data_IF_830095898935
#
_entry.id   IF_830095898935
#
_cell.length_a   1.000
_cell.length_b   1.000
_cell.length_c   1.000
_cell.angle_alpha   90.00
_cell.angle_beta   90.00
_cell.angle_gamma   90.00
#
_symmetry.space_group_name_H-M   'P 1'
#
loop_
_entity.id
_entity.type
_entity.pdbx_description
1 polymer ?
#
# COMPACT_ATOMS: atom_id res chain seq x y z
N UNK A 1 6.49 -9.70 -6.60
CA UNK A 1 6.66 -10.06 -7.79
C UNK A 1 8.56 -10.44 -8.09
N UNK A 2 8.74 -11.50 -8.03
CA UNK A 2 10.24 -11.53 -8.66
C UNK A 2 10.84 -10.09 -9.75
N UNK A 3 12.09 -9.61 -9.44
CA UNK A 3 12.11 -9.19 -10.87
C UNK A 3 12.17 -9.50 -11.83
N UNK A 4 12.87 -10.95 -11.73
CA UNK A 4 12.50 -11.82 -12.72
C UNK A 4 11.45 -11.71 -13.55
N UNK A 5 10.58 -12.28 -13.13
CA UNK A 5 8.70 -12.24 -13.33
C UNK A 5 8.81 -10.89 -14.44
N UNK A 6 8.63 -9.80 -13.62
CA UNK A 6 8.71 -8.46 -14.25
C UNK A 6 9.30 -8.32 -15.59
N UNK A 7 10.55 -9.33 -15.48
CA UNK A 7 11.57 -8.63 -16.68
C UNK A 7 10.70 -9.94 -17.43
N UNK A 8 10.58 -11.26 -17.41
CA UNK A 8 9.74 -11.80 -18.60
C UNK A 8 8.22 -11.21 -18.88
N UNK A 9 7.74 -10.93 -18.44
CA UNK A 9 6.05 -10.17 -18.94
C UNK A 9 6.72 -8.75 -19.73
N UNK A 10 7.47 -8.14 -19.19
CA UNK A 10 7.77 -7.38 -20.21
C UNK A 10 8.99 -7.23 -21.27
N UNK A 11 9.58 -8.79 -20.99
CA UNK A 11 10.45 -8.82 -22.29
C UNK A 11 9.41 -9.74 -23.47
N UNK A 12 8.49 -10.31 -22.89
CA UNK A 12 7.87 -11.30 -23.80
C UNK A 12 6.72 -10.08 -24.33
N UNK A 13 5.85 -9.67 -23.67
CA UNK A 13 5.40 -8.01 -24.50
C UNK A 13 5.83 -7.31 -25.33
N UNK A 14 7.32 -6.96 -25.29
CA UNK A 14 8.02 -6.11 -26.26
C UNK A 14 8.00 -7.06 -27.63
N UNK A 15 8.83 -8.64 -26.87
CA UNK A 15 9.34 -9.26 -28.35
C UNK A 15 7.61 -9.70 -29.40
N UNK A 16 6.77 -9.66 -28.64
CA UNK A 16 5.37 -9.47 -29.10
C UNK A 16 5.17 -8.09 -29.88
N UNK A 17 5.02 -7.53 -29.59
CA UNK A 17 5.24 -6.22 -30.11
C UNK A 17 6.35 -5.93 -31.25
N UNK A 18 7.16 -6.31 -31.17
CA UNK A 18 8.34 -6.50 -32.40
C UNK A 18 7.59 -7.00 -33.22
N UNK A 19 7.46 -8.05 -33.00
CA UNK A 19 6.63 -9.42 -33.91
C UNK A 19 5.64 -8.99 -34.72
N UNK A 20 4.69 -8.27 -34.42
CA UNK A 20 3.31 -7.75 -34.61
C UNK A 20 3.68 -6.16 -35.61
N UNK A 21 4.30 -5.41 -35.24
CA UNK A 21 5.18 -4.22 -36.10
C UNK A 21 5.92 -4.52 -37.23
N UNK A 22 6.59 -5.95 -37.13
CA UNK A 22 7.21 -6.27 -38.03
C UNK A 22 6.41 -6.79 -39.41
N UNK A 23 5.42 -7.79 -38.70
CA UNK A 23 4.05 -8.63 -39.80
C UNK A 23 3.41 -7.36 -40.37
N UNK A 24 2.86 -6.46 -39.80
CA UNK A 24 2.16 -5.04 -40.08
C UNK A 24 3.01 -4.39 -41.16
N UNK A 25 4.05 -4.06 -41.22
CA UNK A 25 5.11 -3.26 -41.71
C UNK A 25 5.39 -4.20 -43.44
N UNK A 26 5.55 -5.78 -42.51
CA UNK A 26 5.67 -6.53 -44.36
C UNK A 26 4.47 -6.71 -44.83
N UNK A 27 2.85 -6.68 -44.09
CA UNK A 27 1.66 -6.74 -44.68
C UNK A 27 1.05 -5.20 -45.34
N UNK A 28 1.89 -4.30 -45.12
CA UNK A 28 1.69 -2.73 -45.44
C UNK A 28 2.76 -2.71 -46.94
N UNK A 29 3.88 -3.10 -46.91
CA UNK A 29 5.22 -2.92 -47.45
C UNK A 29 5.63 -3.73 -48.00
N UNK A 30 5.32 -4.55 -48.11
CA UNK A 30 6.34 -6.26 -48.35
C UNK A 30 6.31 -6.08 -50.36
N UNK A 31 5.08 -5.85 -51.10
CA UNK A 31 5.03 -5.78 -52.24
C UNK A 31 4.60 -4.39 -52.72
N UNK A 32 5.35 -3.06 -52.88
CA UNK A 32 5.36 -1.96 -53.48
C UNK A 32 5.32 -2.35 -55.44
N UNK A 33 4.76 -1.77 -55.80
CA UNK A 33 4.83 -1.53 -57.38
C UNK A 33 6.26 -1.65 -57.93
N UNK A 34 7.25 -0.80 -57.14
CA UNK A 34 8.23 -0.44 -57.65
C UNK A 34 8.79 -0.37 -59.44
N UNK A 35 7.25 0.95 -59.41
CA UNK A 35 7.41 1.52 -60.68
C UNK A 35 6.76 0.41 -62.20
N UNK A 36 6.19 -1.04 -61.71
CA UNK A 36 5.46 -2.13 -62.60
C UNK A 36 4.46 -1.76 -62.57
N UNK A 37 3.21 -1.48 -63.64
CA UNK A 37 2.04 -1.38 -63.46
C UNK A 37 1.74 -2.79 -63.68
N UNK A 38 0.59 -3.05 -62.65
CA UNK A 38 0.01 -4.44 -62.58
C UNK A 38 -1.85 -4.02 -61.83
N UNK A 39 -2.01 -5.05 -62.24
CA UNK A 39 -3.85 -4.63 -61.61
C UNK A 39 -3.82 -4.76 -60.15
N UNK A 40 -4.73 -4.25 -59.53
CA UNK A 40 -4.65 -4.13 -58.13
C UNK A 40 -5.20 -5.05 -57.58
N UNK A 41 -5.95 -5.71 -58.28
CA UNK A 41 -7.13 -7.10 -57.80
C UNK A 41 -6.25 -8.45 -57.60
N UNK A 42 -5.49 -8.94 -59.04
CA UNK A 42 -5.19 -10.19 -58.89
C UNK A 42 -3.44 -9.88 -59.25
N UNK A 43 -2.88 -8.60 -59.44
CA UNK A 43 -1.20 -8.37 -59.14
C UNK A 43 -0.92 -8.51 -60.62
N UNK A 44 -1.92 -8.96 -61.70
CA UNK A 44 -1.01 -9.45 -63.26
C UNK A 44 -0.06 -7.78 -63.72
N UNK A 45 1.38 -8.14 -64.29
CA UNK A 45 1.22 -7.16 -65.01
C UNK A 45 0.74 -6.55 -66.22
N UNK A 46 0.87 -5.52 -66.55
CA UNK A 46 0.45 -5.29 -67.87
C UNK A 46 1.25 -4.26 -68.53
N UNK A 47 1.84 -5.00 -69.93
CA UNK A 47 2.72 -4.29 -70.20
C UNK A 47 2.24 -3.39 -71.55
N UNK A 48 1.16 -3.45 -72.01
CA UNK A 48 0.41 -2.63 -72.64
C UNK A 48 0.02 -1.59 -72.89
N UNK A 49 0.40 -0.61 -74.03
CA UNK A 49 -0.15 0.82 -73.87
C UNK A 49 -1.52 1.13 -74.09
N UNK A 50 -2.19 0.93 -72.73
CA UNK A 50 -3.82 1.06 -72.45
C UNK A 50 -3.82 2.70 -72.58
N UNK A 51 -5.37 2.79 -73.65
CA UNK A 51 -6.26 3.66 -73.16
C UNK A 51 -7.03 3.23 -72.26
N UNK A 52 -7.28 4.41 -71.55
CA UNK A 52 -8.41 3.98 -70.13
C UNK A 52 -9.70 4.71 -70.32
N UNK A 53 -10.45 3.98 -69.66
CA UNK A 53 -10.45 2.71 -68.87
C UNK A 53 -10.25 1.41 -69.85
N UNK A 54 -9.55 0.56 -69.03
CA UNK A 54 -9.30 -0.38 -69.29
C UNK A 54 -9.43 -1.94 -68.86
N UNK A 55 -9.33 -3.16 -69.62
CA UNK A 55 -9.58 -3.99 -68.34
C UNK A 55 -8.77 -5.06 -68.07
N UNK A 56 -8.77 -5.62 -66.80
CA UNK A 56 -7.52 -6.73 -66.60
C UNK A 56 -8.19 -8.25 -67.56
N UNK A 57 -6.77 -8.38 -68.21
CA UNK A 57 -7.30 -9.89 -68.85
C UNK A 57 -7.51 -10.70 -67.78
N UNK A 58 -6.79 -10.92 -66.73
CA UNK A 58 -7.18 -12.19 -65.84
C UNK A 58 -8.10 -12.14 -64.88
N UNK A 59 -8.85 -10.76 -64.51
CA UNK A 59 -9.83 -10.76 -63.34
C UNK A 59 -10.73 -10.21 -63.97
N UNK A 60 -10.92 -9.63 -65.09
CA UNK A 60 -12.28 -8.82 -65.13
C UNK A 60 -12.21 -7.30 -65.19
N UNK A 61 -10.90 -6.65 -63.87
CA UNK A 61 -11.34 -5.79 -63.19
C UNK A 61 -11.37 -4.50 -64.66
N UNK A 62 -12.34 -3.64 -64.17
CA UNK A 62 -12.05 -2.26 -64.61
C UNK A 62 -11.06 -1.83 -64.03
N UNK A 63 -9.78 -0.74 -64.72
CA UNK A 63 -9.11 -0.04 -64.30
C UNK A 63 -9.39 1.60 -64.78
N UNK A 64 -9.91 2.01 -64.19
CA UNK A 64 -10.58 3.56 -64.27
C UNK A 64 -9.21 4.33 -65.23
N UNK A 65 -8.20 4.64 -63.77
CA UNK A 65 -7.17 5.32 -64.11
C UNK A 65 -5.83 4.47 -63.97
N UNK A 66 -4.63 5.30 -64.80
CA UNK A 66 -3.30 4.69 -64.79
C UNK A 66 -3.00 4.64 -63.31
N UNK A 67 -2.71 5.61 -62.22
CA UNK A 67 -2.86 5.82 -60.86
C UNK A 67 -2.84 4.21 -60.35
N UNK A 68 -4.02 4.07 -60.67
CA UNK A 68 -4.43 2.81 -59.82
C UNK A 68 -3.29 1.47 -60.02
N UNK A 69 -3.02 1.31 -61.22
CA UNK A 69 -1.90 0.41 -61.48
C UNK A 69 -0.84 0.49 -60.63
N UNK A 70 -0.58 1.55 -60.19
CA UNK A 70 0.51 1.48 -58.91
C UNK A 70 0.46 1.62 -57.18
N UNK A 71 -1.29 1.18 -57.34
CA UNK A 71 -1.54 0.85 -55.81
C UNK A 71 -0.91 -0.37 -55.09
N UNK A 72 -0.45 0.19 -53.96
CA UNK A 72 0.30 -0.95 -53.12
C UNK A 72 -1.09 -1.97 -52.86
N UNK A 73 -0.54 -3.30 -52.95
CA UNK A 73 -1.77 -4.70 -52.39
C UNK A 73 -1.29 -4.46 -50.68
N UNK A 74 -2.20 -3.95 -50.02
CA UNK A 74 -2.28 -4.05 -48.52
C UNK A 74 -3.04 -5.54 -48.29
N UNK A 75 -2.05 -6.18 -47.46
CA UNK A 75 -2.60 -7.45 -46.85
C UNK A 75 -3.42 -7.20 -45.77
N UNK A 76 -4.70 -7.15 -46.07
CA UNK A 76 -5.61 -6.53 -44.61
C UNK A 76 -5.76 -7.43 -43.21
N UNK A 77 -6.13 -9.02 -44.42
CA UNK A 77 -6.42 -10.23 -43.06
C UNK A 77 -4.61 -9.65 -42.17
N UNK A 78 -3.51 -9.69 -42.80
CA UNK A 78 -2.36 -9.96 -41.80
C UNK A 78 -2.23 -8.46 -40.94
N UNK A 79 -3.05 -7.69 -41.42
CA UNK A 79 -2.68 -6.37 -40.90
C UNK A 79 -4.15 -6.36 -39.68
N UNK A 80 -5.08 -7.08 -39.44
CA UNK A 80 -5.65 -7.99 -38.25
C UNK A 80 -4.97 -8.36 -37.75
N UNK A 81 -4.13 -9.52 -38.21
CA UNK A 81 -3.69 -10.54 -37.30
C UNK A 81 -2.76 -9.73 -36.27
N UNK A 82 -1.75 -8.85 -36.94
CA UNK A 82 -0.75 -7.66 -36.28
C UNK A 82 -1.55 -7.03 -35.17
N UNK A 83 -2.75 -6.74 -35.25
CA UNK A 83 -3.80 -5.90 -34.61
C UNK A 83 -3.46 -6.69 -33.16
N UNK A 84 -4.11 -7.97 -33.11
CA UNK A 84 -3.90 -9.14 -32.58
C UNK A 84 -3.52 -9.17 -31.49
N UNK A 85 -1.96 -9.66 -32.20
CA UNK A 85 -0.97 -9.98 -31.20
C UNK A 85 -0.65 -8.97 -31.14
N UNK A 86 -0.43 -7.40 -31.35
CA UNK A 86 -0.46 -6.20 -30.57
C UNK A 86 -1.01 -6.20 -29.30
N UNK A 87 -2.89 -6.53 -29.64
CA UNK A 87 -3.46 -6.62 -28.66
C UNK A 87 -3.15 -7.17 -27.17
N UNK A 88 -2.42 -8.43 -27.32
CA UNK A 88 -2.18 -9.17 -26.38
C UNK A 88 -1.30 -8.97 -25.58
N UNK A 89 0.14 -8.23 -26.83
CA UNK A 89 1.16 -7.81 -26.31
C UNK A 89 0.90 -6.82 -25.20
N UNK A 90 0.28 -5.92 -25.65
CA UNK A 90 -0.79 -5.22 -24.16
C UNK A 90 -1.30 -5.23 -23.43
N UNK A 91 -1.87 -6.59 -23.54
CA UNK A 91 -2.70 -7.03 -22.10
C UNK A 91 -1.63 -7.64 -21.49
N UNK A 92 -0.55 -8.71 -21.93
CA UNK A 92 1.03 -9.11 -21.04
C UNK A 92 1.69 -7.94 -20.52
N UNK A 93 1.94 -6.67 -20.82
CA UNK A 93 2.30 -5.88 -20.69
C UNK A 93 1.55 -5.30 -19.42
N UNK A 94 0.44 -5.39 -19.26
CA UNK A 94 -0.43 -4.53 -18.19
C UNK A 94 -0.57 -5.85 -16.92
N UNK A 95 -0.52 -7.08 -17.26
CA UNK A 95 -0.29 -8.16 -16.22
C UNK A 95 -0.26 -7.56 -15.19
N UNK A 96 1.16 -7.21 -14.71
CA UNK A 96 1.69 -6.95 -13.90
C UNK A 96 1.11 -6.02 -12.12
N UNK A 97 0.36 -5.00 -13.28
CA UNK A 97 -0.36 -4.20 -12.72
C UNK A 97 -1.59 -4.80 -12.51
N UNK A 98 -2.01 -6.01 -12.87
CA UNK A 98 -3.61 -5.97 -12.95
C UNK A 98 -3.62 -7.03 -11.91
N UNK A 99 -2.95 -8.40 -11.68
CA UNK A 99 -2.70 -9.32 -10.58
C UNK A 99 -2.37 -8.53 -9.42
N UNK A 100 -1.47 -8.04 -8.94
CA UNK A 100 -2.39 -7.44 -7.26
C UNK A 100 -2.82 -6.21 -7.33
N UNK A 101 -3.92 -5.73 -8.15
CA UNK A 101 -4.55 -4.73 -7.73
C UNK A 101 -5.65 -4.53 -8.95
N UNK A 102 -6.26 -5.40 -9.19
CA UNK A 102 -7.68 -6.02 -10.12
C UNK A 102 -7.36 -5.11 -11.44
N UNK A 103 -8.41 -5.37 -12.00
CA UNK A 103 -8.53 -4.45 -13.34
C UNK A 103 -9.61 -3.16 -13.05
N UNK A 104 -9.45 -2.37 -12.00
CA UNK A 104 -9.67 -1.34 -11.96
C UNK A 104 -8.72 -0.73 -11.75
N UNK A 105 -7.58 -1.03 -11.63
CA UNK A 105 -6.26 -0.15 -11.85
C UNK A 105 -5.67 0.52 -12.82
N UNK A 106 -6.12 -0.44 -13.82
CA UNK A 106 -6.14 -0.04 -15.58
C UNK A 106 -7.18 0.92 -15.78
N UNK A 107 -8.14 1.53 -15.11
CA UNK A 107 -9.62 2.54 -15.94
C UNK A 107 -8.35 3.85 -15.65
N UNK A 108 -8.32 4.70 -16.75
CA UNK A 108 -7.43 5.89 -16.46
C UNK A 108 -8.38 6.85 -14.72
N UNK A 109 -7.55 7.36 -14.04
CA UNK A 109 -8.13 7.98 -12.75
C UNK A 109 -9.22 8.80 -12.97
N UNK A 110 -9.27 9.36 -13.89
CA UNK A 110 -10.34 10.92 -14.38
C UNK A 110 -11.82 9.40 -14.32
N UNK A 111 -11.65 8.71 -15.05
CA UNK A 111 -12.92 8.06 -15.20
C UNK A 111 -13.00 7.03 -14.04
N UNK A 112 -12.40 7.05 -13.14
CA UNK A 112 -12.57 6.17 -11.83
C UNK A 112 -13.42 7.00 -11.04
N UNK A 113 -12.57 8.17 -10.57
CA UNK A 113 -13.58 9.79 -10.00
C UNK A 113 -15.06 10.29 -10.80
N UNK A 114 -14.81 9.82 -11.85
CA UNK A 114 -16.30 10.19 -12.09
C UNK A 114 -17.37 9.08 -12.29
N UNK A 115 -16.49 7.84 -12.31
CA UNK A 115 -17.45 6.64 -11.87
C UNK A 115 -18.16 6.48 -10.70
N UNK A 116 -17.28 7.27 -9.56
CA UNK A 116 -17.36 7.42 -8.04
C UNK A 116 -18.75 8.34 -7.94
N UNK A 117 -19.33 9.23 -9.06
CA UNK A 117 -20.34 10.11 -9.31
C UNK A 117 -21.57 9.08 -9.03
N UNK A 118 -21.73 7.83 -9.62
CA UNK A 118 -22.96 7.49 -10.18
C UNK A 118 -23.59 6.19 -9.08
N UNK A 119 -22.07 5.30 -9.07
CA UNK A 119 -22.22 4.21 -8.15
C UNK A 119 -21.28 4.22 -6.81
N UNK A 120 -21.28 3.62 -5.86
CA UNK A 120 -19.89 3.69 -4.79
C UNK A 120 -19.99 1.72 -5.13
N UNK A 121 -19.80 1.51 -6.02
CA UNK A 121 -19.36 -0.39 -6.39
C UNK A 121 -17.58 -0.65 -5.53
N UNK A 122 -17.49 -1.05 -5.17
CA UNK A 122 -16.33 -1.48 -4.48
C UNK A 122 -14.93 -1.60 -4.99
N UNK A 123 -15.49 -1.94 -6.81
CA UNK A 123 -14.54 -1.73 -7.84
C UNK A 123 -14.33 -0.76 -7.85
N UNK A 124 -14.82 0.33 -7.74
CA UNK A 124 -14.26 1.51 -8.28
C UNK A 124 -13.65 1.54 -7.22
N UNK A 125 -14.12 2.33 -5.41
CA UNK A 125 -13.14 2.72 -4.30
C UNK A 125 -11.84 1.50 -4.72
N UNK A 126 -11.70 0.32 -4.46
CA UNK A 126 -10.62 -0.48 -5.00
C UNK A 126 -9.61 -0.09 -6.57
N UNK A 127 -10.27 0.53 -7.40
CA UNK A 127 -9.30 1.18 -8.71
C UNK A 127 -8.92 2.36 -8.00
N UNK A 128 -9.00 3.08 -7.52
CA UNK A 128 -8.92 4.72 -6.77
C UNK A 128 -7.78 4.08 -5.89
N UNK A 129 -8.23 3.56 -4.77
CA UNK A 129 -6.80 2.81 -4.14
C UNK A 129 -5.99 2.04 -3.98
N UNK A 130 -6.08 1.40 -4.74
CA UNK A 130 -4.90 0.48 -6.20
C UNK A 130 -4.20 1.55 -6.73
N UNK A 131 -4.97 2.68 -7.52
CA UNK A 131 -3.75 3.57 -8.12
C UNK A 131 -2.99 4.57 -7.18
N UNK A 132 -3.80 4.88 -5.93
CA UNK A 132 -2.99 5.46 -5.34
C UNK A 132 -1.96 4.97 -4.30
N UNK A 133 -2.46 3.70 -4.03
CA UNK A 133 -1.21 3.00 -3.62
C UNK A 133 -0.16 2.25 -4.34
N UNK A 134 -0.62 2.12 -5.80
CA UNK A 134 0.65 1.81 -6.50
C UNK A 134 1.68 2.91 -6.89
N UNK A 135 1.12 3.86 -7.11
CA UNK A 135 2.34 5.00 -7.64
C UNK A 135 2.84 5.57 -5.61
N UNK A 136 2.43 5.47 -4.95
CA UNK A 136 3.06 5.54 -3.39
C UNK A 136 3.89 4.32 -3.03
N UNK A 137 3.73 2.81 -3.40
CA UNK A 137 4.98 2.02 -3.72
C UNK A 137 5.88 1.68 -4.12
N UNK A 138 5.42 2.04 -5.69
CA UNK A 138 6.59 1.81 -6.35
C UNK A 138 7.65 2.83 -6.73
N UNK A 139 7.25 4.07 -6.28
CA UNK A 139 8.03 5.78 -6.45
C UNK A 139 8.63 5.39 -5.06
N UNK A 140 8.55 5.17 -4.18
CA UNK A 140 9.24 5.00 -2.53
C UNK A 140 10.62 3.66 -2.61
N UNK A 141 11.90 4.38 -2.61
CA UNK A 141 12.91 3.78 -2.28
C UNK A 141 13.55 4.04 -1.18
N UNK A 142 12.99 5.13 -0.56
CA UNK A 142 13.30 6.00 0.92
C UNK A 142 12.36 5.41 1.61
N UNK A 143 13.39 5.25 3.01
CA UNK A 143 12.79 4.84 4.16
C UNK A 143 11.93 5.51 4.96
N UNK A 144 12.15 6.82 4.79
CA UNK A 144 11.47 7.87 5.28
C UNK A 144 9.77 8.23 5.25
N UNK A 145 9.45 7.19 6.21
CA UNK A 145 7.67 6.94 5.77
C UNK A 145 7.07 8.19 5.97
N UNK A 146 7.31 9.25 6.60
CA UNK A 146 6.57 10.21 7.39
C UNK A 146 6.56 11.58 7.00
N UNK A 147 7.87 12.07 6.12
CA UNK A 147 8.17 13.23 5.58
C UNK A 147 7.81 13.53 4.61
N UNK A 148 7.47 12.28 3.57
CA UNK A 148 7.36 12.14 2.15
C UNK A 148 5.61 11.63 1.92
N UNK A 149 4.72 12.14 3.23
CA UNK A 149 3.25 11.67 2.87
C UNK A 149 2.75 12.75 2.63
N UNK A 150 3.06 13.70 1.98
CA UNK A 150 1.94 14.92 1.05
C UNK A 150 2.10 14.00 -0.25
N UNK A 151 1.25 13.32 -0.95
CA UNK A 151 1.44 12.72 -2.12
C UNK A 151 0.29 13.40 -3.49
N UNK A 152 0.09 14.46 -3.03
CA UNK A 152 -0.21 16.05 -3.65
C UNK A 152 1.31 17.10 -4.14
N UNK A 153 2.28 16.46 -3.31
CA UNK A 153 3.51 16.79 -3.96
C UNK A 153 4.18 15.76 -5.03
N UNK A 154 3.65 13.97 -4.83
CA UNK A 154 4.13 13.54 -5.62
C UNK A 154 3.03 13.18 -7.08
N UNK A 155 3.16 12.79 -7.98
CA UNK A 155 2.44 12.63 -9.49
C UNK A 155 1.23 11.45 -9.20
N UNK A 156 1.34 11.51 -8.24
CA UNK A 156 0.11 10.10 -8.13
C UNK A 156 -1.51 10.76 -8.94
N UNK A 157 -1.85 11.97 -8.56
CA UNK A 157 -2.81 12.51 -9.41
C UNK A 157 -2.66 13.75 -9.56
N UNK A 158 -3.13 14.36 -10.92
CA UNK A 158 -3.07 16.04 -10.91
C UNK A 158 -3.78 16.50 -10.16
N UNK A 159 -3.14 18.10 -10.07
CA UNK A 159 -3.96 18.52 -8.55
C UNK A 159 -5.34 18.84 -8.63
N UNK A 160 -6.11 18.78 -10.05
CA UNK A 160 -7.36 19.03 -10.55
C UNK A 160 -8.27 18.13 -10.07
N UNK A 161 -7.39 16.60 -10.25
CA UNK A 161 -8.29 15.41 -9.86
C UNK A 161 -8.12 15.47 -8.03
N UNK A 162 -7.57 15.85 -7.63
CA UNK A 162 -7.79 15.60 -6.10
C UNK A 162 -8.86 16.29 -5.59
N UNK A 163 -8.73 17.62 -5.77
CA UNK A 163 -9.90 18.74 -6.02
C UNK A 163 -11.32 17.88 -6.20
N UNK A 164 -11.07 17.27 -7.64
CA UNK A 164 -12.27 16.60 -8.24
C UNK A 164 -12.83 15.44 -7.19
N UNK A 165 -11.94 14.13 -6.84
CA UNK A 165 -12.34 13.46 -5.69
C UNK A 165 -12.71 14.01 -4.78
N UNK A 166 -12.37 15.28 -3.78
CA UNK A 166 -12.59 15.50 -2.52
C UNK A 166 -13.96 16.05 -2.68
N UNK A 167 -14.19 17.00 -3.75
CA UNK A 167 -15.57 17.57 -3.90
C UNK A 167 -17.25 16.25 -4.49
N UNK A 168 -16.33 15.09 -5.20
CA UNK A 168 -16.99 13.95 -4.89
C UNK A 168 -17.22 13.14 -3.50
N UNK A 169 -16.64 12.80 -2.64
CA UNK A 169 -16.72 12.04 -1.71
C UNK A 169 -17.18 13.10 -0.62
N UNK A 170 -16.92 14.32 -0.50
CA UNK A 170 -17.16 15.01 1.02
C UNK A 170 -18.58 14.96 1.29
N UNK A 171 -19.55 15.39 -0.46
CA UNK A 171 -20.95 15.44 0.40
C UNK A 171 -21.38 14.20 0.81
N UNK A 172 -20.55 12.70 0.48
CA UNK A 172 -20.75 11.00 0.33
C UNK A 172 -20.57 10.66 1.85
N UNK A 173 -20.01 11.33 2.70
CA UNK A 173 -19.04 10.78 4.06
C UNK A 173 -20.66 10.88 5.15
N UNK A 174 -21.68 11.37 4.95
CA UNK A 174 -22.89 12.21 5.67
C UNK A 174 -24.02 10.51 5.42
N UNK A 175 -23.66 9.64 4.50
CA UNK A 175 -24.71 9.06 3.48
C UNK A 175 -24.77 7.60 4.72
N UNK A 176 -25.73 7.36 4.99
CA UNK A 176 -25.83 6.48 6.26
C UNK A 176 -25.93 4.81 5.45
N UNK A 177 -26.11 4.97 4.07
CA UNK A 177 -25.93 3.62 3.40
C UNK A 177 -24.64 3.72 3.42
N UNK A 178 -23.73 4.23 3.03
CA UNK A 178 -22.44 4.15 2.25
C UNK A 178 -22.11 3.22 3.02
N UNK A 179 -21.16 2.40 2.62
CA UNK A 179 -20.60 1.01 2.80
C UNK A 179 -19.40 1.56 3.66
N UNK A 180 -19.39 0.91 4.92
CA UNK A 180 -17.78 0.96 5.78
C UNK A 180 -16.41 1.06 5.47
N UNK A 181 -16.37 0.20 4.08
CA UNK A 181 -15.05 0.01 3.76
C UNK A 181 -14.56 1.11 2.81
N UNK A 182 -15.95 1.59 1.96
CA UNK A 182 -15.88 2.97 0.72
C UNK A 182 -15.72 3.77 2.15
N UNK A 183 -16.59 4.28 2.77
CA UNK A 183 -16.39 5.53 4.20
C UNK A 183 -14.61 5.36 4.27
N UNK A 184 -14.73 4.22 5.06
CA UNK A 184 -12.57 4.05 5.28
C UNK A 184 -11.86 4.83 4.62
N UNK A 185 -12.31 4.28 2.85
CA UNK A 185 -11.51 5.08 2.22
C UNK A 185 -11.40 5.94 1.78
N UNK A 186 -12.53 6.37 1.86
CA UNK A 186 -12.68 8.30 1.71
C UNK A 186 -11.91 8.91 2.84
N UNK A 187 -11.81 8.65 4.32
CA UNK A 187 -11.42 9.41 5.05
C UNK A 187 -9.82 9.05 4.96
N UNK A 188 -9.28 8.11 4.22
CA UNK A 188 -8.11 7.70 4.31
C UNK A 188 -7.50 8.70 2.64
N UNK A 189 -8.31 8.85 1.54
CA UNK A 189 -8.09 10.05 0.49
C UNK A 189 -8.20 11.41 0.78
N UNK A 190 -8.92 11.96 1.86
CA UNK A 190 -9.60 13.06 2.60
C UNK A 190 -7.56 13.17 3.06
N UNK A 191 -7.61 12.74 4.33
CA UNK A 191 -6.00 12.49 4.76
C UNK A 191 -4.62 12.69 3.99
N UNK A 192 -4.65 12.07 2.86
CA UNK A 192 -3.83 12.33 1.80
C UNK A 192 -3.99 13.53 0.95
N UNK A 193 -4.81 14.05 0.97
CA UNK A 193 -4.97 15.01 0.47
C UNK A 193 -4.92 16.47 1.34
N UNK A 194 -4.26 16.68 1.46
CA UNK A 194 -3.38 17.48 3.11
C UNK A 194 -3.93 19.09 2.70
N UNK A 195 -3.37 19.21 1.02
CA UNK A 195 -3.62 21.06 0.85
C UNK A 195 -4.98 21.18 -0.21
N UNK A 196 -5.79 19.79 -0.56
CA UNK A 196 -6.57 19.95 -1.75
C UNK A 196 -6.39 20.58 -2.87
N UNK A 197 -4.77 20.76 -3.49
CA UNK A 197 -3.98 21.51 -4.05
C UNK A 197 -4.12 23.04 -3.95
N UNK A 198 -4.57 23.58 -2.71
CA UNK A 198 -4.34 24.80 -2.56
C UNK A 198 -6.17 25.14 -2.29
N UNK A 199 -6.88 24.15 -2.59
CA UNK A 199 -8.22 24.81 -2.04
C UNK A 199 -8.52 24.98 -1.20
N UNK A 200 -8.40 25.98 -0.76
CA UNK A 200 -8.46 26.42 1.40
C UNK A 200 -10.25 26.00 1.69
N UNK A 201 -11.24 26.14 0.68
CA UNK A 201 -12.51 25.99 1.06
C UNK A 201 -13.17 24.24 1.43
N UNK A 202 -12.05 23.49 0.03
CA UNK A 202 -12.62 22.24 0.25
C UNK A 202 -11.63 21.51 1.74
N UNK A 203 -10.73 22.37 1.77
CA UNK A 203 -9.71 21.82 3.00
C UNK A 203 -10.63 22.21 4.32
N UNK A 204 -11.40 23.34 4.28
CA UNK A 204 -12.19 23.43 5.58
C UNK A 204 -13.46 22.71 5.62
N UNK A 205 -14.08 22.14 4.90
CA UNK A 205 -15.53 21.54 4.49
C UNK A 205 -14.55 19.93 4.86
N UNK A 206 -13.20 19.71 4.30
CA UNK A 206 -12.75 18.62 4.52
C UNK A 206 -12.68 18.51 6.48
N UNK A 207 -11.97 19.59 6.72
CA UNK A 207 -11.61 19.28 8.46
C UNK A 207 -12.84 18.91 9.16
N UNK A 208 -13.93 19.70 8.55
CA UNK A 208 -14.89 19.88 9.61
C UNK A 208 -16.34 18.48 8.93
N UNK A 209 -15.99 17.62 7.90
CA UNK A 209 -16.45 16.42 8.15
C UNK A 209 -15.33 15.51 8.65
N UNK A 210 -14.32 15.56 8.64
CA UNK A 210 -13.35 14.60 9.76
C UNK A 210 -14.19 15.64 11.18
N UNK A 211 -14.21 16.23 11.60
CA UNK A 211 -14.55 16.52 13.11
C UNK A 211 -16.00 16.15 12.89
N UNK A 212 -17.25 15.90 12.75
CA UNK A 212 -18.08 15.57 12.75
C UNK A 212 -17.86 13.69 12.79
N UNK A 213 -17.03 13.31 12.13
CA UNK A 213 -17.03 11.79 12.38
C UNK A 213 -16.11 10.99 13.34
N UNK A 214 -15.58 12.04 14.10
CA UNK A 214 -14.85 11.83 15.15
C UNK A 214 -15.83 11.31 16.41
N UNK A 215 -17.50 11.80 16.32
CA UNK A 215 -18.45 11.71 16.99
C UNK A 215 -19.49 9.95 16.17
N UNK A 216 -18.72 9.56 15.31
CA UNK A 216 -19.09 8.34 15.12
C UNK A 216 -19.73 7.78 15.80
N UNK A 217 -20.67 6.62 15.77
CA UNK A 217 -21.08 5.57 16.84
C UNK A 217 -20.17 4.17 16.20
N UNK A 218 -19.30 4.12 15.18
CA UNK A 218 -18.36 3.05 14.88
C UNK A 218 -16.86 3.92 15.50
N UNK A 219 -16.71 3.01 16.13
CA UNK A 219 -15.09 3.01 16.93
C UNK A 219 -13.85 3.69 16.23
N UNK A 220 -13.87 2.58 14.99
CA UNK A 220 -12.85 2.64 13.38
C UNK A 220 -13.02 4.20 12.75
N UNK A 221 -14.18 4.57 12.72
CA UNK A 221 -14.28 5.88 11.97
C UNK A 221 -14.25 7.18 12.83
N UNK A 222 -14.35 6.81 14.41
CA UNK A 222 -13.72 7.94 15.00
C UNK A 222 -12.33 8.01 15.12
N UNK A 223 -11.57 6.43 15.67
CA UNK A 223 -10.40 6.73 15.50
C UNK A 223 -9.32 7.16 13.80
N UNK A 224 -9.86 7.27 13.15
CA UNK A 224 -9.31 7.06 11.92
C UNK A 224 -9.74 8.93 11.67
N UNK A 225 -10.64 9.58 12.32
CA UNK A 225 -11.60 11.04 12.18
C UNK A 225 -10.44 11.55 13.21
N UNK A 226 -9.63 11.56 14.35
CA UNK A 226 -8.96 11.66 15.08
C UNK A 226 -7.80 12.33 14.58
N UNK A 227 -6.95 11.39 14.36
CA UNK A 227 -5.61 11.08 13.34
C UNK A 227 -5.84 12.49 12.83
N UNK A 228 -6.85 12.11 11.73
CA UNK A 228 -6.93 13.09 10.50
C UNK A 228 -7.27 14.36 11.06
N UNK A 229 -8.10 14.85 11.58
CA UNK A 229 -8.81 16.20 11.65
C UNK A 229 -7.56 17.08 12.45
N UNK A 230 -6.71 16.92 13.40
CA UNK A 230 -5.58 17.45 14.04
C UNK A 230 -4.73 17.52 12.85
N UNK A 231 -4.50 16.40 11.45
CA UNK A 231 -3.49 17.23 10.94
C UNK A 231 -4.01 18.18 9.97
N UNK A 232 -5.44 18.55 9.62
CA UNK A 232 -5.65 19.54 9.31
C UNK A 232 -6.36 20.85 10.01
N UNK A 233 -6.19 21.05 10.83
CA UNK A 233 -6.73 22.08 11.78
C UNK A 233 -5.61 23.52 12.13
N UNK A 234 -5.90 23.92 13.09
CA UNK A 234 -4.60 24.57 13.75
C UNK A 234 -4.20 24.31 14.74
N UNK A 235 -3.06 23.93 15.47
CA UNK A 235 -2.69 23.29 16.31
C UNK A 235 -3.50 23.39 17.91
N UNK A 236 -3.31 24.86 17.88
CA UNK A 236 -4.03 25.75 19.41
C UNK A 236 -5.71 24.75 19.66
N UNK A 237 -6.80 25.04 18.41
CA UNK A 237 -7.82 24.41 18.38
C UNK A 237 -7.55 22.83 18.61
N UNK A 238 -6.74 22.36 17.26
CA UNK A 238 -6.74 20.73 17.84
C UNK A 238 -6.50 20.50 19.05
N UNK A 239 -5.33 20.85 20.23
CA UNK A 239 -4.77 20.61 21.63
C UNK A 239 -6.51 20.43 22.75
N UNK A 240 -7.08 21.80 22.39
CA UNK A 240 -7.99 21.85 23.44
C UNK A 240 -9.16 21.11 22.86
N UNK A 241 -9.60 20.65 21.33
CA UNK A 241 -10.72 20.27 20.99
C UNK A 241 -9.86 18.63 21.79
N UNK A 242 -8.86 18.09 21.29
CA UNK A 242 -8.32 16.91 21.76
C UNK A 242 -8.47 16.52 23.44
N UNK A 243 -8.23 17.63 24.08
CA UNK A 243 -8.14 17.46 25.58
C UNK A 243 -9.69 17.23 26.16
N UNK A 244 -10.31 18.41 25.36
CA UNK A 244 -12.24 18.29 25.92
C UNK A 244 -12.88 16.70 25.64
N UNK A 245 -12.25 16.07 24.78
CA UNK A 245 -12.73 14.78 24.04
C UNK A 245 -11.90 13.80 24.90
N UNK A 246 -10.73 13.58 25.54
CA UNK A 246 -10.24 12.98 26.56
C UNK A 246 -10.90 12.93 27.60
N UNK A 247 -11.16 14.28 28.07
CA UNK A 247 -12.13 14.41 29.68
C UNK A 247 -13.59 13.37 29.04
N UNK A 248 -14.14 13.65 28.16
CA UNK A 248 -15.28 13.25 28.06
C UNK A 248 -15.20 11.55 27.25
N UNK A 249 -14.42 11.07 26.89
CA UNK A 249 -14.35 10.08 26.30
C UNK A 249 -15.23 8.96 26.80
N UNK A 250 -16.27 7.94 25.75
CA UNK A 250 -17.35 7.17 26.55
C UNK A 250 -16.50 5.86 26.51
N UNK A 251 -15.24 5.56 25.73
CA UNK A 251 -14.40 4.39 25.74
C UNK A 251 -13.36 4.61 25.46
N UNK A 252 -12.20 3.22 25.86
CA UNK A 252 -10.93 3.25 25.71
C UNK A 252 -10.84 2.96 24.04
N UNK A 253 -11.77 3.40 23.23
CA UNK A 253 -11.24 3.02 21.74
C UNK A 253 -11.18 4.96 21.35
N UNK A 254 -12.63 5.42 21.86
CA UNK A 254 -12.07 7.02 22.10
C UNK A 254 -10.97 7.56 22.46
N UNK A 255 -10.42 6.76 24.13
CA UNK A 255 -9.28 7.66 24.22
C UNK A 255 -7.91 7.00 23.66
N UNK A 256 -8.25 6.09 22.45
CA UNK A 256 -6.95 6.33 22.29
C UNK A 256 -6.96 6.67 21.28
N UNK A 257 -7.88 6.91 20.27
CA UNK A 257 -8.04 7.58 18.90
C UNK A 257 -7.46 9.24 19.62
N UNK A 258 -7.94 9.71 20.24
CA UNK A 258 -7.39 11.14 20.99
C UNK A 258 -6.10 11.05 21.34
N UNK A 259 -5.47 10.27 22.15
CA UNK A 259 -4.23 10.03 22.08
C UNK A 259 -3.22 9.98 20.71
N UNK A 260 -3.54 8.88 19.69
CA UNK A 260 -3.37 9.42 18.20
C UNK A 260 -3.24 10.84 17.38
N UNK A 261 -4.32 11.66 17.77
CA UNK A 261 -4.28 13.00 17.51
C UNK A 261 -3.58 13.77 18.37
N UNK A 262 -2.95 13.31 19.60
CA UNK A 262 -2.03 13.72 20.22
C UNK A 262 -0.65 13.71 19.72
N UNK A 263 -0.20 12.96 19.12
CA UNK A 263 0.48 12.13 18.64
C UNK A 263 1.25 13.09 17.44
N UNK A 264 0.24 13.06 16.66
CA UNK A 264 0.00 14.22 15.13
C UNK A 264 0.79 15.23 15.59
N UNK A 265 -0.20 16.39 16.77
CA UNK A 265 0.42 17.27 17.71
C UNK A 265 1.95 17.36 17.80
N UNK A 266 1.83 16.34 18.85
CA UNK A 266 3.29 16.26 19.29
C UNK A 266 4.64 16.10 18.02
N UNK A 267 4.35 15.66 17.05
CA UNK A 267 5.05 15.52 15.45
C UNK A 267 5.64 16.83 14.91
N UNK A 268 4.75 18.18 15.97
CA UNK A 268 4.89 19.21 14.84
C UNK A 268 4.97 20.74 16.13
N UNK A 269 4.88 20.02 16.87
CA UNK A 269 4.50 20.98 18.01
C UNK A 269 5.13 19.95 19.91
N UNK A 270 5.94 21.24 20.32
CA UNK A 270 6.49 20.35 21.60
C UNK A 270 5.40 20.25 22.71
N UNK A 271 4.32 20.71 22.44
CA UNK A 271 2.99 20.92 23.89
C UNK A 271 2.35 19.75 23.63
N UNK A 272 2.10 18.82 21.78
CA UNK A 272 2.13 17.86 22.27
C UNK A 272 2.78 16.59 22.98
N UNK A 273 3.93 16.61 22.79
CA UNK A 273 5.10 16.19 23.81
C UNK A 273 4.71 16.16 25.16
N UNK A 274 4.50 17.32 25.85
CA UNK A 274 4.28 17.36 27.35
C UNK A 274 3.09 17.02 27.52
N UNK A 275 2.14 17.37 26.49
CA UNK A 275 0.70 17.05 27.10
C UNK A 275 0.65 15.18 27.47
N UNK A 276 1.36 14.68 26.27
CA UNK A 276 1.54 12.70 26.67
C UNK A 276 2.63 12.63 27.40
N UNK A 277 3.57 13.31 27.68
CA UNK A 277 4.35 13.24 29.42
C UNK A 277 3.36 13.47 30.57
N UNK A 278 2.92 14.00 30.30
CA UNK A 278 1.60 14.24 31.47
C UNK A 278 0.65 13.50 31.85
N UNK A 279 0.56 12.70 30.27
CA UNK A 279 -0.05 11.61 30.72
C UNK A 279 -0.12 10.46 31.10
N UNK A 280 0.67 10.23 31.12
CA UNK A 280 1.98 9.29 31.63
C UNK A 280 1.66 8.77 33.79
N UNK A 281 1.07 9.98 33.51
CA UNK A 281 1.01 9.87 35.48
C UNK A 281 -0.59 10.20 35.49
N UNK A 282 -1.57 9.92 34.42
CA UNK A 282 -2.98 9.75 34.43
C UNK A 282 -3.64 8.74 35.60
N UNK A 283 -4.77 8.76 36.30
CA UNK A 283 -5.32 7.55 36.81
C UNK A 283 -5.99 6.61 36.06
N UNK A 284 -6.44 7.09 34.47
CA UNK A 284 -6.98 6.15 33.67
C UNK A 284 -5.91 4.78 33.45
N UNK A 285 -5.45 3.99 33.35
CA UNK A 285 -4.55 3.19 32.45
C UNK A 285 -4.94 3.34 30.50
N UNK A 286 -5.64 3.56 30.21
CA UNK A 286 -5.59 3.50 28.84
C UNK A 286 -4.95 4.91 28.33
N UNK A 287 -5.06 5.76 29.10
CA UNK A 287 -4.34 6.99 28.72
C UNK A 287 -2.77 7.10 29.19
N UNK A 288 -2.25 6.32 29.83
CA UNK A 288 -0.97 5.88 30.44
C UNK A 288 -0.46 5.31 29.42
N UNK A 289 -0.90 3.82 28.91
CA UNK A 289 -0.47 3.27 27.79
C UNK A 289 -0.60 4.03 26.39
N UNK A 290 -1.75 4.66 26.00
CA UNK A 290 -1.38 5.78 24.97
C UNK A 290 -0.96 6.82 25.22
N UNK A 291 0.07 7.04 26.07
CA UNK A 291 0.78 8.16 26.19
C UNK A 291 2.11 7.62 25.69
N UNK A 292 2.36 6.05 26.36
CA UNK A 292 3.61 5.36 26.53
C UNK A 292 3.84 5.04 24.78
N UNK A 293 2.52 4.34 24.35
CA UNK A 293 2.51 4.06 22.64
C UNK A 293 3.17 5.44 21.87
N UNK A 294 2.37 6.63 22.30
CA UNK A 294 2.34 8.00 21.12
C UNK A 294 3.90 8.63 21.05
N UNK A 295 4.75 8.57 22.33
CA UNK A 295 5.79 8.92 22.96
C UNK A 295 6.83 7.99 21.66
N UNK A 296 6.49 6.79 22.07
CA UNK A 296 7.66 5.90 21.42
C UNK A 296 7.54 6.28 19.48
N UNK A 297 6.60 6.88 19.28
CA UNK A 297 6.41 7.11 17.93
C UNK A 297 7.14 8.82 17.47
N UNK A 298 7.16 9.09 18.44
CA UNK A 298 7.58 11.09 18.62
C UNK A 298 8.67 11.30 18.44
N UNK A 299 9.70 10.31 19.00
CA UNK A 299 10.68 10.61 19.84
C UNK A 299 11.93 11.16 19.22
N UNK A 300 12.21 10.01 17.59
CA UNK A 300 12.83 11.06 16.64
C UNK A 300 13.01 12.30 16.00
N UNK A 301 12.03 13.07 16.26
CA UNK A 301 11.64 14.16 15.69
C UNK A 301 11.75 15.66 15.97
N UNK A 302 11.81 15.60 17.63
CA UNK A 302 11.94 16.90 18.43
C UNK A 302 13.01 17.05 19.20
N UNK A 303 14.13 16.10 19.47
CA UNK A 303 15.37 16.33 20.28
C UNK A 303 15.47 15.98 21.72
N UNK A 304 14.50 15.40 21.87
CA UNK A 304 13.44 15.16 23.31
C UNK A 304 13.93 13.72 23.40
N UNK A 305 14.99 12.96 23.53
CA UNK A 305 15.21 11.26 23.24
C UNK A 305 15.57 10.99 24.46
N UNK A 306 16.41 11.38 24.65
CA UNK A 306 16.70 11.69 26.59
C UNK A 306 15.30 11.39 27.57
N UNK A 307 14.60 12.57 27.12
CA UNK A 307 13.43 12.85 28.07
C UNK A 307 12.06 11.77 28.19
N UNK A 308 12.10 11.62 26.73
CA UNK A 308 10.83 10.52 26.29
C UNK A 308 11.47 9.18 26.64
N UNK A 309 12.86 9.13 26.41
CA UNK A 309 12.78 7.61 26.82
C UNK A 309 13.23 7.34 28.59
N UNK A 310 13.82 8.54 29.11
CA UNK A 310 13.34 8.10 30.71
C UNK A 310 12.54 8.31 31.27
N UNK A 311 11.31 8.76 30.71
CA UNK A 311 9.31 8.83 31.28
C UNK A 311 8.82 7.55 30.47
N UNK A 312 9.47 7.16 29.47
CA UNK A 312 8.54 5.72 29.05
C UNK A 312 9.45 4.63 29.52
N UNK A 313 10.67 4.68 29.93
CA UNK A 313 11.73 4.15 30.89
C UNK A 313 11.07 3.43 32.42
N UNK A 314 11.13 4.86 32.96
CA UNK A 314 9.72 5.06 34.48
C UNK A 314 8.96 4.03 34.78
N UNK A 315 8.11 3.74 33.56
CA UNK A 315 6.99 2.99 33.25
C UNK A 315 6.94 1.54 33.54
N UNK A 316 8.11 0.96 34.11
CA UNK A 316 8.74 0.02 34.21
C UNK A 316 7.77 -1.27 35.17
N UNK A 317 7.65 -0.66 36.26
CA UNK A 317 6.71 -0.77 37.76
C UNK A 317 5.17 0.04 37.58
N UNK A 318 5.05 -0.08 36.44
CA UNK A 318 3.18 0.48 36.52
C UNK A 318 2.70 -0.90 36.45
N UNK A 319 1.30 -0.57 37.05
CA UNK A 319 0.34 -1.90 37.93
C UNK A 319 -0.52 -2.35 36.90
N UNK A 320 -0.32 -1.47 35.96
CA UNK A 320 -1.31 -1.77 34.84
C UNK A 320 -0.59 -2.76 33.57
N UNK A 321 -1.28 -4.19 33.01
CA UNK A 321 -0.54 -4.69 32.38
C UNK A 321 -0.46 -4.06 30.80
N UNK A 322 -1.48 -3.22 29.98
CA UNK A 322 -1.20 -2.94 29.15
C UNK A 322 -0.27 -1.58 28.81
N UNK A 323 0.13 -0.76 30.01
CA UNK A 323 1.01 -0.39 30.05
C UNK A 323 2.19 -0.65 30.09
N UNK A 324 2.47 -1.76 30.75
CA UNK A 324 3.75 -2.54 30.79
C UNK A 324 4.38 -3.16 29.58
N UNK A 325 3.59 -3.48 28.94
CA UNK A 325 3.15 -3.98 27.56
C UNK A 325 3.64 -2.96 26.31
N UNK A 326 3.06 -1.91 26.10
CA UNK A 326 3.32 -0.30 25.32
C UNK A 326 4.76 -0.23 26.02
N UNK A 327 5.06 -0.14 26.88
CA UNK A 327 6.55 0.36 27.40
C UNK A 327 7.69 -0.42 26.46
N UNK A 328 6.92 -1.59 26.58
CA UNK A 328 8.28 -2.64 25.63
C UNK A 328 8.52 -2.10 24.31
N UNK A 329 7.02 -1.89 23.72
CA UNK A 329 6.87 -1.90 22.44
C UNK A 329 7.43 -0.62 21.93
N UNK A 330 7.22 0.68 22.79
CA UNK A 330 7.69 1.80 22.44
C UNK A 330 9.46 2.25 22.72
N UNK A 331 9.67 1.62 23.48
CA UNK A 331 11.13 1.36 24.03
C UNK A 331 12.10 0.47 22.85
N UNK A 332 11.04 0.14 22.29
CA UNK A 332 11.82 -1.23 21.06
C UNK A 332 12.24 0.30 19.47
N UNK A 333 11.09 0.76 19.41
CA UNK A 333 11.10 2.00 18.67
C UNK A 333 12.29 3.24 18.88
N UNK A 334 12.69 3.12 19.88
CA UNK A 334 13.44 4.20 20.65
C UNK A 334 15.27 4.24 20.50
N UNK A 335 14.99 2.70 20.49
CA UNK A 335 16.64 1.85 21.21
C UNK A 335 16.75 1.62 19.42
N UNK A 336 18.18 1.81 19.87
CA UNK A 336 19.63 1.37 18.81
C UNK A 336 19.18 -0.22 18.73
N UNK A 337 19.51 -0.95 17.66
CA UNK A 337 19.44 -1.78 17.34
C UNK A 337 20.81 -2.67 18.02
N UNK A 338 21.67 -2.14 18.67
CA UNK A 338 22.66 -2.63 20.35
C UNK A 338 22.01 -2.91 21.62
N UNK A 339 20.68 -2.09 21.26
CA UNK A 339 20.35 -1.52 23.17
C UNK A 339 18.71 -2.94 23.31
N UNK A 340 18.09 -2.11 21.59
CA UNK A 340 17.17 -2.73 21.45
C UNK A 340 16.65 -4.30 21.50
N UNK A 341 18.12 -5.62 20.92
CA UNK A 341 17.56 -5.97 20.89
C UNK A 341 17.88 -7.38 22.30
N UNK A 342 18.66 -7.23 22.81
CA UNK A 342 19.34 -7.64 24.10
C UNK A 342 18.11 -6.90 24.96
N UNK A 343 17.26 -6.03 25.10
CA UNK A 343 16.00 -5.74 25.82
C UNK A 343 14.55 -6.38 25.48
N UNK A 344 14.64 -6.92 23.82
CA UNK A 344 13.63 -7.23 23.67
C UNK A 344 13.56 -8.91 24.04
N UNK A 345 14.80 -9.59 24.12
CA UNK A 345 15.23 -10.73 24.56
C UNK A 345 14.75 -11.06 26.09
N UNK A 346 15.34 -10.15 26.85
CA UNK A 346 15.21 -9.57 28.34
C UNK A 346 13.80 -10.21 28.56
N UNK A 347 12.45 -8.75 27.83
CA UNK A 347 11.50 -9.24 27.91
C UNK A 347 10.74 -10.20 27.41
N UNK A 348 11.21 -10.71 26.39
CA UNK A 348 10.66 -11.91 25.93
C UNK A 348 10.94 -13.58 27.09
N UNK A 349 11.97 -13.60 27.51
CA UNK A 349 12.24 -14.23 29.03
C UNK A 349 11.84 -13.80 29.95
N UNK A 350 10.65 -12.81 30.13
CA UNK A 350 10.27 -12.27 31.70
C UNK A 350 8.86 -13.11 31.93
N UNK A 351 9.21 -13.53 33.32
CA UNK A 351 8.03 -14.33 33.91
C UNK A 351 6.27 -13.25 34.44
N UNK A 352 7.18 -11.74 33.88
CA UNK A 352 5.51 -11.21 33.98
C UNK A 352 5.20 -11.18 32.13
N UNK A 353 3.58 -11.79 32.48
CA UNK A 353 2.89 -12.16 30.91
C UNK A 353 2.74 -10.79 30.25
N UNK A 354 2.55 -9.71 30.82
CA UNK A 354 2.45 -8.68 29.93
C UNK A 354 4.22 -7.68 29.24
N UNK A 355 5.07 -8.22 30.45
CA UNK A 355 6.48 -7.77 29.70
C UNK A 355 6.74 -8.83 28.34
N UNK A 356 6.25 -9.75 28.60
CA UNK A 356 6.75 -11.33 27.71
C UNK A 356 5.77 -10.67 26.49
N UNK A 357 4.50 -10.82 26.69
CA UNK A 357 3.70 -9.65 25.53
C UNK A 357 4.23 -8.83 24.46
N UNK A 358 4.64 -7.98 25.22
CA UNK A 358 5.44 -6.67 24.88
C UNK A 358 6.95 -7.35 24.22
N UNK A 359 7.54 -8.10 24.42
CA UNK A 359 8.60 -8.46 24.11
C UNK A 359 8.65 -8.97 23.04
N UNK A 360 7.63 -10.06 23.09
CA UNK A 360 6.90 -10.77 21.62
C UNK A 360 6.41 -10.30 20.47
N UNK A 361 5.41 -8.98 20.73
CA UNK A 361 5.16 -8.14 20.01
C UNK A 361 6.08 -7.13 19.09
N UNK A 362 6.66 -6.57 20.24
CA UNK A 362 7.80 -5.51 19.61
C UNK A 362 8.87 -6.76 18.85
N UNK A 363 9.42 -7.67 18.77
CA UNK A 363 10.34 -8.12 18.39
C UNK A 363 9.23 -8.60 16.89
N UNK A 364 8.08 -9.13 16.87
CA UNK A 364 7.14 -9.55 15.42
C UNK A 364 7.20 -7.93 15.00
N UNK A 365 7.06 -6.88 15.39
CA UNK A 365 7.00 -5.66 14.83
C UNK A 365 8.34 -5.76 13.52
N UNK A 366 9.14 -5.74 15.12
CA UNK A 366 11.01 -5.35 13.89
C UNK A 366 11.09 -6.09 12.87
N UNK A 367 10.59 -7.95 12.79
CA UNK A 367 10.65 -8.97 11.66
C UNK A 367 9.64 -8.61 10.70
N UNK A 368 8.40 -7.96 10.73
CA UNK A 368 7.89 -7.59 9.58
C UNK A 368 7.82 -5.85 9.28
N UNK A 369 8.07 -4.76 10.00
CA UNK A 369 8.14 -3.62 9.54
C UNK A 369 9.11 -3.20 8.63
N UNK A 370 10.71 -3.44 9.64
CA UNK A 370 11.70 -3.58 9.35
C UNK A 370 11.96 -4.31 8.46
N UNK A 371 12.10 -4.50 7.44
CA UNK A 371 12.28 -5.66 6.76
C UNK A 371 13.35 -4.61 5.70
N UNK A 372 14.61 -4.56 5.72
CA UNK A 372 15.47 -3.61 5.40
C UNK A 372 16.22 -2.97 6.29
N UNK A 373 16.13 -3.03 7.14
CA UNK A 373 16.82 -1.84 8.69
C UNK A 373 17.55 -2.90 9.39
N UNK A 374 17.03 -4.01 10.14
CA UNK A 374 17.70 -4.31 11.04
C UNK A 374 18.62 -5.72 10.14
N UNK A 375 19.81 -5.30 11.04
CA UNK A 375 21.10 -5.61 9.93
C UNK A 375 21.53 -7.26 10.82
N UNK A 376 20.83 -7.32 11.58
CA UNK A 376 21.58 -8.92 12.43
C UNK A 376 20.06 -8.80 13.80
N UNK A 377 19.67 -9.95 13.26
CA UNK A 377 18.28 -10.06 14.69
C UNK A 377 19.34 -11.28 15.01
N UNK A 378 19.22 -11.66 16.45
CA UNK A 378 19.67 -12.34 17.00
C UNK A 378 19.13 -13.73 16.83
N UNK A 379 19.72 -14.71 16.92
CA UNK A 379 19.16 -16.03 16.76
C UNK A 379 18.24 -16.62 17.86
N UNK A 380 18.81 -15.91 19.15
CA UNK A 380 18.12 -16.20 20.92
C UNK A 380 16.47 -15.60 20.21
N UNK A 381 16.24 -14.60 19.46
CA UNK A 381 14.77 -14.43 18.84
C UNK A 381 13.84 -15.41 18.37
N UNK A 382 14.89 -16.69 17.85
CA UNK A 382 14.04 -17.32 16.96
C UNK A 382 13.94 -18.64 17.69
N UNK A 383 14.89 -18.68 18.70
CA UNK A 383 14.81 -19.85 19.51
C UNK A 383 13.64 -19.82 20.58
N UNK A 384 13.53 -18.16 20.82
CA UNK A 384 12.20 -18.13 21.93
C UNK A 384 11.11 -18.25 21.07
N UNK A 385 10.95 -17.42 19.76
CA UNK A 385 9.92 -18.05 19.04
C UNK A 385 9.36 -19.44 18.82
N UNK A 386 10.08 -20.18 18.49
CA UNK A 386 10.11 -21.69 18.40
C UNK A 386 9.60 -22.35 19.85
N UNK A 387 10.26 -22.22 20.72
CA UNK A 387 9.93 -22.59 22.04
C UNK A 387 8.15 -21.71 22.43
N UNK A 388 7.85 -20.97 22.00
CA UNK A 388 6.85 -19.84 22.32
C UNK A 388 5.74 -20.59 21.34
N UNK A 389 5.35 -21.45 20.05
CA UNK A 389 4.26 -21.38 19.76
C UNK A 389 3.50 -22.07 20.59
N UNK A 390 3.35 -22.84 21.12
CA UNK A 390 2.48 -23.60 22.51
C UNK A 390 2.41 -22.78 23.35
N UNK A 391 3.07 -21.18 23.60
CA UNK A 391 2.55 -20.90 24.93
C UNK A 391 1.28 -20.79 25.24
N UNK A 392 1.03 -20.60 26.63
CA UNK A 392 -0.74 -20.56 27.22
C UNK A 392 -1.11 -19.16 26.47
N UNK A 393 -0.29 -17.81 26.25
CA UNK A 393 -1.00 -16.87 25.87
C UNK A 393 -1.10 -16.66 24.51
N UNK A 394 -2.80 -16.39 23.88
CA UNK A 394 -2.71 -16.12 22.60
C UNK A 394 -2.13 -15.52 21.64
N UNK A 395 -1.74 -14.26 22.51
CA UNK A 395 -0.83 -13.40 21.80
C UNK A 395 0.75 -13.58 21.67
N UNK A 396 1.12 -14.13 22.30
CA UNK A 396 2.70 -14.76 22.26
C UNK A 396 2.56 -16.15 21.26
N UNK A 397 1.73 -16.57 21.19
CA UNK A 397 1.80 -18.09 20.47
C UNK A 397 1.74 -17.22 19.44
N UNK A 398 0.46 -16.50 18.27
CA UNK A 398 0.55 -15.57 17.61
C UNK A 398 1.59 -15.09 17.01
N UNK A 399 2.32 -14.26 18.21
CA UNK A 399 3.52 -13.09 17.78
C UNK A 399 5.02 -13.90 17.33
N UNK A 400 4.98 -15.34 18.02
CA UNK A 400 5.80 -16.05 18.24
C UNK A 400 5.91 -17.28 16.75
N UNK A 401 4.85 -17.09 16.64
CA UNK A 401 4.37 -18.32 14.92
C UNK A 401 4.81 -16.85 13.69
N UNK A 402 4.57 -16.09 13.90
CA UNK A 402 4.68 -14.85 13.29
C UNK A 402 6.18 -14.42 12.66
N UNK A 403 7.06 -14.28 13.99
CA UNK A 403 8.63 -14.23 13.99
C UNK A 403 9.09 -15.25 13.48
N UNK A 404 8.66 -16.50 13.58
CA UNK A 404 9.08 -17.72 13.23
C UNK A 404 8.69 -16.92 11.30
N UNK A 405 7.69 -17.37 10.68
CA UNK A 405 7.59 -16.86 9.25
C UNK A 405 7.93 -16.01 9.02
N UNK A 406 8.15 -14.79 9.35
CA UNK A 406 9.24 -13.45 8.88
C UNK A 406 10.64 -13.83 8.60
N UNK A 407 11.27 -14.53 9.75
CA UNK A 407 12.85 -15.11 9.95
C UNK A 407 12.77 -15.74 8.25
N UNK A 408 11.71 -16.75 8.53
CA UNK A 408 12.10 -17.49 6.95
C UNK A 408 12.53 -16.98 6.12
N UNK A 409 11.21 -16.11 5.58
CA UNK A 409 11.14 -15.01 4.17
C UNK A 409 12.33 -14.63 3.83
N UNK A 410 13.42 -13.82 4.88
CA UNK A 410 14.55 -13.37 4.41
C UNK A 410 16.04 -14.84 4.80
N UNK A 411 16.77 -14.68 3.41
CA UNK A 411 17.89 -15.92 3.32
C UNK A 411 18.81 -15.85 4.75
N UNK A 412 19.61 -14.44 5.17
CA UNK A 412 20.25 -14.28 6.02
C UNK A 412 19.71 -14.75 8.02
N UNK A 413 18.52 -14.54 7.69
CA UNK A 413 17.36 -15.15 9.06
C UNK A 413 17.35 -16.24 8.76
N UNK A 414 17.03 -16.99 7.48
CA UNK A 414 16.59 -18.32 7.37
C UNK A 414 17.39 -19.19 8.01
N UNK A 415 18.62 -19.18 7.48
CA UNK A 415 19.77 -19.91 8.79
C UNK A 415 19.80 -20.12 9.79
N UNK A 416 19.04 -19.15 10.78
CA UNK A 416 18.86 -18.78 11.97
C UNK A 416 17.73 -19.78 12.50
N UNK A 417 16.60 -19.92 11.02
CA UNK A 417 15.50 -21.15 11.42
C UNK A 417 15.92 -22.28 11.16
N UNK A 418 16.67 -22.92 10.36
CA UNK A 418 16.68 -24.41 9.52
C UNK A 418 17.21 -25.09 10.71
N UNK A 419 17.90 -24.92 11.94
CA UNK A 419 18.15 -25.57 13.25
C UNK A 419 16.33 -26.21 13.72
N UNK A 420 15.29 -25.44 13.26
CA UNK A 420 14.41 -26.25 14.17
C UNK A 420 13.37 -26.29 13.26
N UNK A 421 13.76 -26.46 12.25
CA UNK A 421 12.60 -26.98 10.83
C UNK A 421 11.69 -28.38 11.87
N UNK A 422 11.91 -29.42 12.10
CA UNK A 422 11.41 -30.72 12.42
C UNK A 422 10.27 -30.13 13.89
N UNK A 423 10.90 -29.09 14.64
CA UNK A 423 10.15 -28.32 16.08
C UNK A 423 8.64 -28.04 14.99
N UNK A 424 9.37 -26.80 14.47
CA UNK A 424 8.03 -26.28 13.57
C UNK A 424 6.98 -26.87 12.82
N UNK A 425 7.37 -28.06 12.11
CA UNK A 425 6.48 -29.02 11.83
C UNK A 425 5.75 -29.83 12.37
N UNK A 426 5.79 -28.93 13.51
CA UNK A 426 4.90 -30.22 14.77
C UNK A 426 4.35 -29.51 14.60
N UNK A 427 3.75 -28.36 14.33
CA UNK A 427 2.54 -27.34 14.90
C UNK A 427 2.28 -26.68 13.00
N UNK A 428 2.27 -28.13 12.24
CA UNK A 428 1.93 -27.12 10.76
C UNK A 428 0.19 -27.66 11.10
N UNK A 429 -0.31 -28.90 12.14
CA UNK A 429 -1.81 -28.51 12.10
C UNK A 429 -2.31 -28.34 13.70
N UNK A 430 -1.96 -27.11 14.13
CA UNK A 430 -2.09 -26.52 15.11
C UNK A 430 -3.30 -25.59 14.89
N UNK A 431 -4.12 -26.22 16.29
CA UNK A 431 -5.76 -25.24 16.22
C UNK A 431 -6.07 -24.11 16.17
N UNK A 432 -5.04 -23.46 16.56
CA UNK A 432 -5.59 -21.77 16.00
C UNK A 432 -5.05 -21.28 14.73
N UNK A 433 -6.02 -20.97 13.69
CA UNK A 433 -5.50 -20.68 12.61
C UNK A 433 -4.34 -19.88 11.61
N UNK A 434 -4.55 -18.49 13.12
CA UNK A 434 -2.94 -17.89 12.59
C UNK A 434 -1.91 -17.91 12.90
N UNK A 435 -1.69 -19.08 14.18
CA UNK A 435 -0.49 -19.74 14.04
C UNK A 435 -0.35 -20.42 12.66
N UNK A 436 -1.30 -21.69 12.41
CA UNK A 436 -1.25 -22.69 11.42
C UNK A 436 -0.76 -21.78 9.90
N UNK A 437 -1.61 -20.92 9.51
CA UNK A 437 -1.34 -19.87 8.30
C UNK A 437 0.12 -18.89 8.48
N UNK A 438 0.94 -18.97 9.35
CA UNK A 438 2.36 -18.08 10.06
C UNK A 438 3.18 -19.73 9.36
N UNK A 439 3.33 -20.77 10.46
CA UNK A 439 3.88 -21.76 10.26
C UNK A 439 3.99 -22.10 8.56
N UNK A 440 2.77 -22.53 7.89
CA UNK A 440 2.63 -22.80 6.57
C UNK A 440 3.34 -22.03 5.72
N UNK A 441 3.32 -20.65 6.04
CA UNK A 441 4.34 -19.59 5.58
C UNK A 441 5.49 -19.68 5.64
N UNK A 442 6.09 -20.50 6.81
CA UNK A 442 7.81 -20.11 7.15
C UNK A 442 7.69 -21.77 6.25
N UNK A 443 7.35 -22.85 6.62
CA UNK A 443 7.40 -23.95 5.72
C UNK A 443 7.60 -24.02 4.39
N UNK A 444 6.62 -23.26 3.68
CA UNK A 444 6.79 -22.74 2.28
C UNK A 444 8.09 -22.41 1.97
N UNK A 445 8.48 -21.22 2.49
CA UNK A 445 9.76 -20.69 2.44
C UNK A 445 11.18 -21.13 2.67
N UNK A 446 11.10 -22.02 3.62
CA UNK A 446 12.36 -23.14 3.64
C UNK A 446 12.38 -24.09 3.15
N UNK A 447 11.25 -24.38 2.36
CA UNK A 447 11.30 -25.54 1.38
C UNK A 447 12.13 -25.03 -0.16
N UNK A 448 12.03 -23.57 -0.28
CA UNK A 448 12.15 -22.81 -1.56
C UNK A 448 14.05 -23.04 -1.20
#
# INVERSE_FOLDING_TARGET
>A
MSMTALWLYLGSAIALAIVACMLAAWACFSDRSRGRRRCPKCWYSIHESLSYPTHCSECGREIAREKDLHRTRRRWKWIGASAIVLFVAAFIAVQPKVQPFGWGSMTPMTALIFLLQFDDTDWVVRGIESQINYDLFHRRRAPDFLDHWNPAKEKAMWRWQWRWLGRTILPRLDDEDLDPFARRNYFDWIALCRDFAGDRQLHAEATEALRKQMSDEAPWARNRGWMLAVDYSDIDGSIDWLLERLENAPDDDAIWGAMMGLRVVAWRDRRGVDLLLEFLDHEHPRMRSGAVTNLGFVVHRNGFEAEIHDAVDAMKDDEDCDVRLERIRSLAFMLTEEHMWPMIVAAMESEDICVRRGGFGAGNTHVYEWRGRATTMPARIVELAVASIDDEDEAIRRSAAWIVAGAATDDRRRQMVLPHVEAIEQHAEHEDLSVKQAIDAALRDLRR
#
